data_IF_729935739516
#
_entry.id   IF_729935739516
#
_cell.length_a   1.000
_cell.length_b   1.000
_cell.length_c   1.000
_cell.angle_alpha   90.00
_cell.angle_beta   90.00
_cell.angle_gamma   90.00
#
_symmetry.space_group_name_H-M   'P 1'
#
loop_
_entity.id
_entity.type
_entity.pdbx_description
1 polymer ?
#
# COMPACT_ATOMS: atom_id res chain seq x y z
N UNK A 1 -19.36 14.71 28.46
CA UNK A 1 -17.73 15.43 28.26
C UNK A 1 -16.44 15.02 28.57
N UNK A 2 -15.89 14.09 28.25
CA UNK A 2 -14.48 13.70 28.60
C UNK A 2 -13.64 15.09 28.93
N UNK A 3 -13.03 15.28 30.11
CA UNK A 3 -12.53 16.85 30.41
C UNK A 3 -10.61 16.37 29.67
N UNK A 4 -10.19 16.86 28.89
CA UNK A 4 -9.21 16.84 28.22
C UNK A 4 -8.07 17.76 29.01
N UNK A 5 -6.66 16.62 29.50
CA UNK A 5 -5.97 17.23 30.41
C UNK A 5 -5.06 18.25 29.57
N UNK A 6 -4.44 18.68 30.36
CA UNK A 6 -3.11 20.31 29.53
C UNK A 6 -2.45 19.17 28.77
N UNK A 7 -1.85 18.25 28.79
CA UNK A 7 -0.80 17.26 27.85
C UNK A 7 -1.49 17.17 26.75
N UNK A 8 -2.63 16.52 26.84
CA UNK A 8 -3.93 16.00 25.33
C UNK A 8 -3.82 17.73 24.96
N UNK A 9 -4.22 18.57 25.90
CA UNK A 9 -4.63 19.86 24.66
C UNK A 9 -3.62 20.57 24.09
N UNK A 10 -1.95 20.28 24.66
CA UNK A 10 -0.88 20.67 24.38
C UNK A 10 -0.30 20.12 23.06
N UNK A 11 -0.60 18.73 22.81
CA UNK A 11 -0.14 17.91 22.18
C UNK A 11 -1.30 18.32 20.58
N UNK A 12 -2.88 18.61 20.90
CA UNK A 12 -3.47 19.11 19.97
C UNK A 12 -3.25 20.09 19.20
N UNK A 13 -2.58 21.08 20.04
CA UNK A 13 -2.21 22.59 19.22
C UNK A 13 -1.08 22.29 18.78
N UNK A 14 -0.17 21.53 19.13
CA UNK A 14 1.18 21.68 18.47
C UNK A 14 0.52 20.61 17.27
N UNK A 15 0.14 20.10 16.78
CA UNK A 15 -0.22 19.11 15.99
C UNK A 15 -0.86 20.01 15.06
N UNK A 16 -1.75 20.73 15.43
CA UNK A 16 -2.13 22.14 14.28
C UNK A 16 -1.22 22.97 14.09
N UNK A 17 -0.53 23.14 14.65
CA UNK A 17 0.75 24.07 14.20
C UNK A 17 1.41 23.81 13.13
N UNK A 18 2.10 22.17 13.82
CA UNK A 18 2.56 21.53 12.44
C UNK A 18 1.88 21.30 11.20
N UNK A 19 0.69 20.99 11.60
CA UNK A 19 0.09 20.76 10.24
C UNK A 19 -0.39 21.99 9.55
N UNK A 20 -0.75 23.36 9.74
CA UNK A 20 -0.44 24.59 8.88
C UNK A 20 1.13 24.47 8.28
N UNK A 21 1.74 24.46 9.58
CA UNK A 21 3.65 24.84 9.13
C UNK A 21 4.14 23.56 7.50
N UNK A 22 3.10 22.69 7.78
CA UNK A 22 3.76 21.71 6.68
C UNK A 22 2.96 21.94 5.27
N UNK A 23 1.64 22.37 5.36
CA UNK A 23 0.94 23.03 4.21
C UNK A 23 1.42 24.12 3.82
N UNK A 24 1.69 25.28 4.74
CA UNK A 24 2.07 26.51 4.12
C UNK A 24 3.71 26.35 2.87
N UNK A 25 4.52 25.16 4.15
CA UNK A 25 5.53 24.94 3.14
C UNK A 25 5.20 24.70 2.13
N UNK A 26 4.59 23.69 1.92
CA UNK A 26 4.08 22.93 0.58
C UNK A 26 3.60 23.82 -0.78
N UNK A 27 2.81 24.61 0.39
CA UNK A 27 2.16 25.89 -0.65
C UNK A 27 3.11 26.61 -1.41
N UNK A 28 3.92 26.57 -0.80
CA UNK A 28 5.22 28.22 -0.97
C UNK A 28 6.26 27.05 -1.98
N UNK A 29 6.19 26.24 -1.99
CA UNK A 29 7.07 25.75 -3.49
C UNK A 29 6.75 26.28 -4.29
N UNK A 30 7.33 26.26 -5.91
CA UNK A 30 7.29 26.93 -6.99
C UNK A 30 6.35 25.55 -7.78
N UNK A 31 5.63 26.22 -8.67
CA UNK A 31 4.36 24.92 -9.40
C UNK A 31 3.32 24.87 -8.51
N UNK A 32 2.06 25.02 -9.60
CA UNK A 32 0.91 24.93 -9.14
C UNK A 32 -0.05 23.81 -9.23
N UNK A 33 0.78 22.67 -9.53
CA UNK A 33 0.64 20.92 -9.39
C UNK A 33 1.47 20.09 -8.71
N UNK A 34 0.84 19.44 -8.43
CA UNK A 34 1.35 17.55 -7.85
C UNK A 34 2.30 16.72 -8.83
N UNK A 35 3.21 16.65 -9.21
CA UNK A 35 4.42 16.71 -7.72
C UNK A 35 4.82 18.22 -8.37
N UNK A 36 5.28 18.98 -7.41
CA UNK A 36 6.34 20.10 -7.57
C UNK A 36 7.82 19.88 -7.43
N UNK A 37 8.29 20.52 -7.93
CA UNK A 37 9.48 20.27 -8.73
C UNK A 37 10.73 20.93 -7.64
N UNK A 38 11.87 20.58 -6.97
CA UNK A 38 12.76 21.83 -6.52
C UNK A 38 14.03 20.95 -6.23
N UNK A 39 15.09 21.73 -6.27
CA UNK A 39 16.43 20.93 -6.11
C UNK A 39 16.71 20.79 -5.00
N UNK A 40 18.00 19.76 -5.09
CA UNK A 40 18.23 19.24 -3.14
C UNK A 40 18.82 20.13 -2.12
N UNK A 41 18.93 21.44 -2.61
CA UNK A 41 19.73 22.27 -1.45
C UNK A 41 18.78 23.24 -0.73
N UNK A 42 17.56 23.41 -1.92
CA UNK A 42 15.94 23.80 -1.58
C UNK A 42 15.26 23.56 -0.39
N UNK A 43 15.45 21.66 -0.71
CA UNK A 43 14.70 20.54 0.14
C UNK A 43 15.32 21.10 1.39
N UNK A 44 16.55 21.30 1.89
CA UNK A 44 16.94 21.35 3.26
C UNK A 44 16.63 23.12 3.89
N UNK A 45 16.71 23.70 3.12
CA UNK A 45 16.20 25.78 3.24
C UNK A 45 14.61 25.23 3.58
N UNK A 46 13.48 24.57 2.88
CA UNK A 46 12.32 24.54 3.07
C UNK A 46 11.91 23.82 4.25
N UNK A 47 13.30 22.95 4.66
CA UNK A 47 13.00 21.98 6.18
C UNK A 47 11.89 20.92 5.44
N UNK A 48 12.18 20.56 4.21
CA UNK A 48 11.56 19.30 3.60
C UNK A 48 12.53 18.27 4.10
N UNK A 49 13.78 17.94 3.81
CA UNK A 49 14.30 16.94 3.57
C UNK A 49 15.56 17.25 3.83
N UNK A 50 16.48 16.27 5.20
CA UNK A 50 17.60 16.44 5.39
C UNK A 50 18.83 15.35 5.36
N UNK A 51 17.87 14.31 5.08
CA UNK A 51 18.63 12.96 4.98
C UNK A 51 19.04 12.33 3.65
N UNK A 52 19.50 11.15 3.77
CA UNK A 52 20.72 10.19 2.38
C UNK A 52 19.39 9.28 2.18
N UNK A 53 17.86 8.82 2.43
CA UNK A 53 17.69 7.43 2.28
C UNK A 53 16.29 7.80 3.67
N UNK A 54 15.31 7.44 3.25
CA UNK A 54 14.36 6.68 3.65
C UNK A 54 12.76 7.67 4.85
N UNK A 55 12.61 7.75 5.99
CA UNK A 55 12.01 8.69 6.58
C UNK A 55 13.29 9.59 7.56
N UNK A 56 12.71 10.95 7.20
CA UNK A 56 13.17 12.06 7.92
C UNK A 56 12.65 12.58 8.61
N UNK A 57 13.19 12.72 10.40
CA UNK A 57 12.33 13.59 11.22
C UNK A 57 12.96 14.90 11.96
N UNK A 58 12.67 15.47 11.76
CA UNK A 58 13.48 17.00 12.29
C UNK A 58 12.70 17.06 13.84
N UNK A 59 13.88 16.60 14.64
CA UNK A 59 13.80 16.02 16.35
C UNK A 59 13.51 18.01 16.92
N UNK A 60 14.17 18.58 16.20
CA UNK A 60 14.42 19.91 16.68
C UNK A 60 13.08 20.67 16.76
N UNK A 61 12.49 20.72 15.71
CA UNK A 61 10.83 21.12 15.48
C UNK A 61 9.46 19.90 16.06
N UNK A 62 9.85 18.46 16.17
CA UNK A 62 8.74 17.84 16.32
C UNK A 62 8.91 17.15 17.56
N UNK A 63 10.12 17.05 18.20
CA UNK A 63 10.34 16.46 19.70
C UNK A 63 9.11 16.45 20.75
N UNK A 64 8.34 17.57 21.12
CA UNK A 64 7.53 17.93 21.78
C UNK A 64 6.10 17.29 21.72
N UNK A 65 5.56 16.32 20.57
CA UNK A 65 5.15 15.95 19.91
C UNK A 65 4.85 14.58 20.32
N UNK A 66 5.86 13.87 20.52
CA UNK A 66 6.11 12.90 21.20
C UNK A 66 6.81 12.79 22.76
N UNK A 67 5.90 12.12 23.56
CA UNK A 67 6.89 11.85 24.65
C UNK A 67 8.05 11.18 25.51
N UNK A 68 8.78 10.19 24.38
CA UNK A 68 9.97 9.87 24.50
C UNK A 68 10.71 11.07 23.56
N UNK A 69 10.07 11.90 23.24
CA UNK A 69 11.24 12.74 22.24
C UNK A 69 11.49 12.75 20.69
N UNK A 70 10.94 11.04 20.41
CA UNK A 70 11.65 10.25 18.95
C UNK A 70 11.02 11.89 18.05
N UNK A 71 10.17 12.28 17.88
CA UNK A 71 9.35 13.25 17.22
C UNK A 71 8.55 12.44 16.65
N UNK A 72 8.16 13.32 15.06
CA UNK A 72 7.05 13.13 14.07
C UNK A 72 8.15 12.68 12.65
N UNK A 73 7.92 12.17 11.78
CA UNK A 73 8.32 12.00 10.69
C UNK A 73 7.99 12.78 9.64
N UNK A 74 8.53 13.70 9.21
CA UNK A 74 8.13 14.87 8.06
C UNK A 74 8.41 14.76 6.45
N UNK A 75 9.43 13.48 6.07
CA UNK A 75 9.61 13.11 5.03
C UNK A 75 9.63 12.20 4.87
N UNK A 76 9.74 11.40 3.23
CA UNK A 76 10.25 9.96 3.24
C UNK A 76 10.72 9.99 1.73
N UNK A 77 11.81 9.62 1.57
CA UNK A 77 12.49 9.73 0.13
C UNK A 77 12.32 8.41 -0.53
N UNK A 78 11.41 8.07 -1.66
CA UNK A 78 11.07 7.18 -2.66
C UNK A 78 12.84 6.94 -3.06
N UNK A 79 13.65 5.96 -3.53
CA UNK A 79 14.34 5.88 -4.02
C UNK A 79 13.78 4.68 -5.28
N UNK A 80 13.92 4.93 -6.41
CA UNK A 80 13.52 4.27 -7.62
C UNK A 80 14.19 2.77 -7.72
N UNK A 81 14.75 2.45 -6.77
CA UNK A 81 15.12 0.61 -6.74
C UNK A 81 14.09 -0.12 -5.90
N UNK A 82 13.12 0.21 -5.53
CA UNK A 82 12.62 -0.14 -4.01
C UNK A 82 10.70 -0.23 -4.30
N UNK A 83 10.32 0.99 -5.57
CA UNK A 83 9.09 1.15 -5.13
C UNK A 83 8.27 1.45 -6.89
N UNK A 84 9.27 1.09 -8.06
CA UNK A 84 9.00 0.75 -9.34
C UNK A 84 7.59 0.34 -9.55
N UNK A 85 6.46 -0.10 -8.45
CA UNK A 85 5.68 -1.23 -9.25
C UNK A 85 4.41 -0.56 -8.48
N UNK A 86 4.82 0.10 -6.94
CA UNK A 86 3.98 0.45 -6.24
C UNK A 86 3.59 2.19 -6.13
N UNK A 87 4.24 2.60 -6.98
CA UNK A 87 4.35 4.36 -6.86
C UNK A 87 3.68 4.38 -8.33
N UNK A 88 2.55 5.30 -8.12
CA UNK A 88 1.76 6.25 -9.12
C UNK A 88 1.70 7.74 -8.70
N UNK A 89 1.41 8.62 -9.20
CA UNK A 89 0.60 9.70 -9.37
C UNK A 89 -0.27 10.40 -7.80
N UNK A 90 -0.40 9.45 -7.37
CA UNK A 90 -1.57 9.62 -6.60
C UNK A 90 -1.48 9.12 -4.97
N UNK A 91 -0.27 8.38 -5.18
CA UNK A 91 0.48 7.62 -3.86
C UNK A 91 1.12 6.47 -4.22
N UNK A 92 1.96 5.96 -2.92
CA UNK A 92 2.75 5.05 -2.96
C UNK A 92 2.49 3.61 -2.02
N UNK A 93 2.64 2.33 -1.95
CA UNK A 93 2.78 1.89 -0.69
C UNK A 93 4.46 1.42 -0.43
N UNK A 94 4.66 2.41 0.68
CA UNK A 94 6.00 2.05 1.38
C UNK A 94 6.47 1.01 2.22
N UNK A 95 7.73 0.45 1.99
CA UNK A 95 7.99 -1.00 2.69
C UNK A 95 8.89 0.06 4.26
N UNK A 96 8.19 -0.73 5.34
CA UNK A 96 9.28 -0.58 6.48
C UNK A 96 10.85 -0.48 6.01
N UNK A 97 11.73 0.18 6.76
CA UNK A 97 12.92 0.40 6.72
C UNK A 97 13.40 -0.81 7.02
N UNK A 98 14.59 -1.10 6.12
CA UNK A 98 15.35 -2.32 6.85
C UNK A 98 16.70 -2.12 6.59
N UNK A 99 17.57 -1.18 7.37
CA UNK A 99 18.82 -0.66 6.72
C UNK A 99 19.64 -1.41 7.81
N UNK A 100 20.94 -1.65 7.36
CA UNK A 100 21.89 -2.30 7.89
C UNK A 100 22.41 -1.81 9.21
N UNK A 101 21.75 -0.43 10.06
CA UNK A 101 21.68 0.10 11.35
C UNK A 101 20.77 -0.83 12.38
N UNK A 102 21.07 -0.71 13.92
CA UNK A 102 20.54 -1.45 14.86
C UNK A 102 18.72 -1.05 14.63
N UNK A 103 18.64 -2.14 14.75
CA UNK A 103 17.06 -2.52 14.46
C UNK A 103 16.31 -1.11 15.42
N UNK A 104 16.61 -0.64 16.83
CA UNK A 104 15.97 0.95 17.15
C UNK A 104 16.01 1.70 16.69
N UNK A 105 17.12 1.90 15.37
CA UNK A 105 16.61 3.10 14.40
C UNK A 105 15.65 2.97 13.72
N UNK A 106 15.66 1.82 13.46
CA UNK A 106 14.54 0.95 12.03
C UNK A 106 12.82 1.61 13.08
N UNK A 107 12.73 0.69 13.96
CA UNK A 107 11.87 1.24 14.65
C UNK A 107 11.08 2.28 15.29
N UNK A 108 12.36 3.53 15.44
CA UNK A 108 12.23 5.13 15.61
C UNK A 108 11.66 5.37 14.52
N UNK A 109 12.06 5.00 13.53
CA UNK A 109 11.42 5.69 12.28
C UNK A 109 10.00 5.38 11.90
N UNK A 110 9.69 3.66 12.33
CA UNK A 110 8.11 3.42 12.16
C UNK A 110 7.20 4.10 13.09
N UNK A 111 7.56 4.19 14.18
CA UNK A 111 7.10 4.80 14.87
C UNK A 111 6.85 6.12 14.80
N UNK A 112 7.55 6.58 14.65
CA UNK A 112 7.11 8.20 14.09
C UNK A 112 6.77 8.62 12.87
N UNK A 113 6.43 7.76 11.98
CA UNK A 113 5.43 7.36 10.82
C UNK A 113 4.26 7.54 11.28
N UNK A 114 4.06 6.31 11.88
CA UNK A 114 2.42 6.06 12.87
C UNK A 114 2.38 7.02 13.68
N UNK A 115 3.06 7.84 14.45
CA UNK A 115 2.90 8.72 15.05
C UNK A 115 1.86 10.09 14.23
N UNK A 116 2.86 10.06 12.81
CA UNK A 116 2.35 11.00 11.96
C UNK A 116 1.36 10.91 11.33
N UNK A 117 0.81 9.77 11.16
CA UNK A 117 -0.77 9.11 10.84
C UNK A 117 -1.72 9.58 11.98
N UNK A 118 -1.31 9.20 13.24
CA UNK A 118 -2.07 9.61 14.44
C UNK A 118 -2.52 10.95 14.68
N UNK A 119 -1.39 11.71 14.16
CA UNK A 119 -1.55 12.95 14.26
C UNK A 119 -1.84 13.71 13.17
N UNK A 120 -2.32 13.01 11.94
CA UNK A 120 -3.15 13.60 10.55
C UNK A 120 -2.60 14.68 10.55
N UNK A 121 -0.79 14.30 10.11
CA UNK A 121 -0.08 15.02 9.51
C UNK A 121 0.30 14.51 8.36
N UNK A 122 0.58 15.14 7.26
CA UNK A 122 1.03 15.11 5.85
C UNK A 122 2.45 14.74 6.12
N UNK A 123 3.05 14.39 5.64
CA UNK A 123 4.40 14.01 5.07
C UNK A 123 4.97 14.60 3.65
N UNK A 124 6.32 14.99 2.99
CA UNK A 124 7.04 15.54 1.90
C UNK A 124 7.25 14.22 1.45
N UNK A 125 6.50 13.54 0.36
CA UNK A 125 7.40 12.57 -0.41
C UNK A 125 8.53 12.81 -1.67
N UNK A 126 9.28 12.49 -1.08
CA UNK A 126 10.45 12.99 -2.15
C UNK A 126 10.55 11.54 -2.80
N UNK A 127 11.05 12.61 -4.31
CA UNK A 127 11.04 11.24 -5.43
C UNK A 127 12.01 11.94 -6.39
N UNK A 128 13.36 11.05 -6.66
CA UNK A 128 13.92 11.21 -7.64
C UNK A 128 13.68 10.58 -9.31
N UNK A 129 12.83 11.96 -9.86
CA UNK A 129 11.86 11.41 -10.92
C UNK A 129 12.89 10.24 -12.22
N UNK A 130 14.48 10.43 -12.36
CA UNK A 130 15.08 9.56 -13.19
C UNK A 130 16.39 9.66 -12.64
N UNK A 131 17.03 8.02 -12.93
CA UNK A 131 18.69 8.44 -12.27
C UNK A 131 19.18 9.47 -12.65
N UNK A 132 19.63 10.28 -14.28
CA UNK A 132 19.50 11.58 -14.35
C UNK A 132 19.13 12.72 -14.23
N UNK A 133 18.20 12.40 -13.26
CA UNK A 133 17.66 14.30 -12.63
C UNK A 133 18.18 14.78 -12.07
N UNK A 134 18.49 16.30 -11.96
CA UNK A 134 18.93 17.19 -10.67
C UNK A 134 18.05 17.23 -9.46
N UNK A 135 16.82 17.53 -10.18
CA UNK A 135 15.71 17.86 -9.19
C UNK A 135 15.03 16.73 -8.67
N UNK A 136 14.09 17.16 -7.68
CA UNK A 136 13.30 16.07 -6.68
C UNK A 136 12.07 16.33 -6.51
N UNK A 137 10.89 15.55 -6.96
CA UNK A 137 9.72 15.88 -7.18
C UNK A 137 9.18 15.75 -5.78
N UNK A 138 8.13 16.44 -5.49
CA UNK A 138 7.95 17.08 -3.96
C UNK A 138 6.31 16.56 -3.91
N UNK A 139 5.90 15.04 -3.26
CA UNK A 139 4.19 15.31 -3.30
C UNK A 139 3.91 15.78 -1.54
N UNK A 140 2.92 16.01 -1.16
CA UNK A 140 2.03 16.42 0.29
C UNK A 140 1.60 14.50 0.12
N UNK A 141 1.72 13.95 0.90
CA UNK A 141 1.47 12.44 1.31
C UNK A 141 0.93 12.40 2.55
N UNK A 142 0.20 11.65 2.53
CA UNK A 142 -0.92 11.37 4.24
C UNK A 142 -1.03 9.69 4.21
N UNK A 143 -0.21 8.86 5.43
CA UNK A 143 -0.62 7.96 5.69
C UNK A 143 -1.97 7.14 6.14
N UNK A 144 -2.49 6.74 5.04
CA UNK A 144 -3.82 6.06 5.42
C UNK A 144 -3.73 5.32 6.41
N UNK A 145 -2.67 4.02 6.26
CA UNK A 145 -2.78 2.91 7.05
C UNK A 145 -1.54 2.40 7.17
N UNK A 146 -1.27 0.91 7.60
CA UNK A 146 -0.14 0.40 8.29
C UNK A 146 -0.46 -0.57 8.35
N UNK A 147 0.80 -1.87 8.06
CA UNK A 147 0.39 -3.31 8.59
C UNK A 147 1.84 -3.70 9.27
N UNK A 148 2.04 -4.55 10.52
CA UNK A 148 3.06 -4.97 11.12
C UNK A 148 3.66 -6.24 10.24
N UNK A 149 2.81 -6.76 9.92
CA UNK A 149 2.62 -8.15 9.38
C UNK A 149 3.43 -8.15 8.30
N UNK A 150 3.31 -7.19 7.46
CA UNK A 150 3.51 -7.40 6.00
C UNK A 150 4.61 -6.28 5.70
N UNK A 151 4.75 -4.95 6.94
CA UNK A 151 5.45 -4.31 6.99
C UNK A 151 5.59 -3.29 5.62
N UNK A 152 4.02 -2.49 5.50
CA UNK A 152 4.08 -1.58 4.84
C UNK A 152 3.46 -0.56 5.09
N UNK A 153 3.29 0.76 5.23
CA UNK A 153 2.79 2.21 4.94
C UNK A 153 1.65 1.96 3.56
N UNK A 154 0.81 2.50 3.85
CA UNK A 154 -0.22 2.89 2.34
C UNK A 154 -0.01 4.36 2.21
N UNK A 155 0.28 5.00 1.43
CA UNK A 155 0.67 6.82 1.89
C UNK A 155 -0.04 7.38 0.14
N UNK A 156 -1.30 7.92 0.71
CA UNK A 156 -2.21 8.95 -0.86
C UNK A 156 -1.27 10.14 -0.99
N UNK A 157 -1.39 10.57 -2.62
CA UNK A 157 -1.19 11.95 -2.44
C UNK A 157 -2.00 12.91 -2.53
N UNK A 158 -1.84 14.27 -2.15
CA UNK A 158 -3.60 14.90 -1.91
C UNK A 158 -2.70 16.50 -1.30
N UNK A 159 -3.69 16.93 -1.05
CA UNK A 159 -3.51 19.18 -0.57
C UNK A 159 -4.40 18.42 0.86
N UNK A 160 -5.61 17.27 0.74
CA UNK A 160 -6.62 16.77 1.55
C UNK A 160 -6.43 15.67 2.55
N UNK A 161 -6.47 15.34 3.74
CA UNK A 161 -6.50 14.14 4.10
C UNK A 161 -7.60 13.07 3.59
N UNK A 162 -6.93 12.09 3.10
CA UNK A 162 -7.83 10.95 2.87
C UNK A 162 -8.82 10.73 3.70
N UNK A 163 -10.03 10.16 3.34
CA UNK A 163 -10.91 9.59 4.81
C UNK A 163 -10.39 8.34 4.60
N UNK A 164 -10.41 8.20 6.15
CA UNK A 164 -9.98 7.30 7.20
C UNK A 164 -10.01 5.79 6.51
N UNK A 165 -9.41 4.99 6.53
CA UNK A 165 -9.35 3.45 6.49
C UNK A 165 -9.02 2.89 7.72
N UNK A 166 -10.00 2.31 8.77
CA UNK A 166 -9.74 1.74 9.70
C UNK A 166 -8.44 1.01 9.70
N UNK A 167 -7.77 1.56 10.76
CA UNK A 167 -6.63 0.21 10.91
C UNK A 167 -6.98 -0.59 11.54
N UNK A 168 -6.64 -2.04 11.36
CA UNK A 168 -7.48 -3.30 12.08
C UNK A 168 -8.52 -3.69 11.89
N UNK A 169 -9.28 -3.27 11.33
CA UNK A 169 -10.63 -3.75 11.05
C UNK A 169 -10.40 -5.17 9.97
N UNK A 170 -10.86 -6.57 10.51
CA UNK A 170 -10.98 -7.74 9.86
C UNK A 170 -12.09 -7.61 8.91
N UNK A 171 -11.66 -7.56 7.74
CA UNK A 171 -12.84 -7.44 6.09
C UNK A 171 -13.33 -8.70 5.65
N UNK A 172 -13.15 -9.94 6.80
CA UNK A 172 -13.72 -10.90 7.57
C UNK A 172 -15.21 -10.62 8.10
N UNK A 173 -15.19 -9.54 8.61
CA UNK A 173 -16.39 -9.21 9.96
C UNK A 173 -17.53 -8.34 8.72
N UNK A 174 -17.02 -8.39 7.35
CA UNK A 174 -18.21 -8.11 6.91
C UNK A 174 -18.71 -8.64 5.98
N UNK A 175 -20.25 -8.19 5.29
CA UNK A 175 -21.08 -9.20 4.77
C UNK A 175 -20.48 -9.38 3.31
N UNK A 176 -19.56 -10.17 2.08
CA UNK A 176 -19.20 -10.37 1.23
C UNK A 176 -19.65 -9.86 0.18
N UNK A 177 -18.86 -9.08 -0.67
CA UNK A 177 -19.49 -8.16 -1.86
C UNK A 177 -18.72 -8.52 -2.89
N UNK A 178 -19.11 -9.17 -3.99
CA UNK A 178 -18.57 -9.98 -5.01
C UNK A 178 -18.73 -8.59 -6.34
N UNK A 179 -19.82 -8.27 -6.52
CA UNK A 179 -19.86 -7.49 -7.48
C UNK A 179 -19.97 -5.87 -6.80
N UNK A 180 -19.05 -5.24 -8.01
CA UNK A 180 -19.03 -3.60 -7.64
C UNK A 180 -20.35 -2.98 -8.27
N UNK A 181 -20.97 -1.65 -7.88
CA UNK A 181 -21.75 -1.44 -8.95
C UNK A 181 -21.15 -0.55 -10.12
N UNK A 182 -21.73 -0.36 -10.98
CA UNK A 182 -21.69 0.38 -12.62
C UNK A 182 -20.97 1.60 -12.51
N UNK A 183 -20.02 2.44 -11.39
CA UNK A 183 -19.31 3.40 -11.62
C UNK A 183 -17.81 3.49 -12.59
N UNK A 184 -18.12 3.88 -13.48
CA UNK A 184 -17.11 4.56 -14.76
C UNK A 184 -16.13 5.78 -13.77
N UNK A 185 -14.98 4.71 -12.98
CA UNK A 185 -13.98 5.06 -12.47
C UNK A 185 -12.83 5.71 -13.54
N UNK A 186 -12.74 7.20 -12.88
CA UNK A 186 -11.54 7.99 -13.42
C UNK A 186 -10.47 7.21 -13.26
N UNK A 187 -9.12 7.37 -14.62
CA UNK A 187 -8.25 6.29 -14.01
C UNK A 187 -7.87 7.06 -13.15
N UNK A 188 -7.54 7.82 -12.63
CA UNK A 188 -7.07 8.96 -10.87
C UNK A 188 -8.19 7.54 -10.30
N UNK A 189 -9.30 7.42 -10.10
CA UNK A 189 -9.76 7.02 -9.24
C UNK A 189 -9.65 5.41 -9.35
N UNK A 190 -9.16 5.07 -9.96
CA UNK A 190 -8.89 3.26 -10.41
C UNK A 190 -7.63 2.96 -9.58
N UNK A 191 -6.72 3.94 -9.87
CA UNK A 191 -5.79 3.47 -9.56
C UNK A 191 -5.28 3.94 -7.73
N UNK A 192 -6.12 4.59 -6.97
CA UNK A 192 -6.15 5.02 -5.99
C UNK A 192 -6.83 3.75 -5.60
N UNK A 193 -7.81 2.72 -6.13
CA UNK A 193 -8.78 1.53 -6.02
C UNK A 193 -7.70 0.86 -6.00
N UNK A 194 -7.06 -0.19 -6.85
CA UNK A 194 -5.99 -0.64 -7.53
C UNK A 194 -4.88 -0.73 -6.09
N UNK A 195 -4.26 0.37 -5.76
CA UNK A 195 -3.16 0.52 -4.70
C UNK A 195 -3.89 -0.17 -3.62
N UNK A 196 -4.90 0.63 -2.68
CA UNK A 196 -5.77 0.09 -1.72
C UNK A 196 -5.96 -1.38 -1.82
N UNK A 197 -6.75 -2.18 -2.72
CA UNK A 197 -6.66 -3.35 -2.97
C UNK A 197 -5.78 -4.04 -2.83
N UNK A 198 -4.58 -3.50 -3.07
CA UNK A 198 -3.01 -4.04 -3.38
C UNK A 198 -2.36 -4.27 -1.78
N UNK A 199 -2.38 -3.05 -1.48
CA UNK A 199 -2.12 -2.96 0.11
C UNK A 199 -2.76 -4.11 1.09
N UNK A 200 -4.40 -4.09 1.11
CA UNK A 200 -5.59 -5.09 1.67
C UNK A 200 -4.68 -6.59 1.30
N UNK A 201 -4.47 -6.37 -0.12
CA UNK A 201 -4.32 -8.19 -0.41
C UNK A 201 -2.72 -8.76 0.04
N UNK A 202 -1.84 -7.69 0.06
CA UNK A 202 -0.64 -8.02 0.69
C UNK A 202 -0.74 -7.95 2.65
N UNK A 203 -1.33 -7.65 3.18
CA UNK A 203 -2.00 -7.32 4.59
C UNK A 203 -2.55 -8.96 4.87
N UNK A 204 -3.13 -9.26 3.84
CA UNK A 204 -3.98 -10.36 3.61
C UNK A 204 -3.22 -11.62 3.97
N UNK A 205 -2.29 -11.71 3.09
CA UNK A 205 -1.75 -12.61 2.13
C UNK A 205 0.11 -12.69 3.28
N UNK A 206 0.28 -11.81 3.62
CA UNK A 206 1.61 -11.80 4.21
C UNK A 206 3.00 -11.72 3.10
N UNK A 207 2.25 -11.33 1.88
CA UNK A 207 3.56 -11.09 0.98
C UNK A 207 4.21 -11.82 0.20
N UNK A 208 3.37 -13.00 0.50
CA UNK A 208 4.17 -15.00 -0.50
C UNK A 208 2.84 -14.91 -1.04
N UNK A 209 3.23 -15.40 -2.28
CA UNK A 209 2.48 -16.38 -3.40
C UNK A 209 2.15 -17.05 -2.85
N UNK A 210 0.41 -17.25 -2.97
CA UNK A 210 -0.48 -18.31 -2.50
C UNK A 210 -0.08 -19.34 -2.95
N UNK A 211 0.33 -19.69 -4.45
CA UNK A 211 0.85 -21.05 -5.08
C UNK A 211 2.05 -21.55 -5.11
N UNK A 212 3.17 -20.79 -4.84
CA UNK A 212 4.75 -21.10 -4.61
C UNK A 212 5.45 -20.08 -3.59
N UNK A 213 6.99 -20.53 -3.14
CA UNK A 213 7.82 -19.51 -2.45
C UNK A 213 7.89 -17.88 -2.85
N UNK A 214 7.13 -17.43 -3.44
CA UNK A 214 7.83 -16.33 -3.94
C UNK A 214 7.66 -15.21 -3.09
N UNK A 215 8.36 -14.58 -2.66
CA UNK A 215 8.81 -14.02 -1.93
C UNK A 215 8.77 -12.08 -2.16
N UNK A 216 9.67 -12.11 -3.71
CA UNK A 216 10.05 -10.93 -3.56
C UNK A 216 8.39 -9.73 -4.23
N UNK A 217 8.59 -9.29 -3.21
CA UNK A 217 7.87 -7.80 -3.84
C UNK A 217 7.25 -7.64 -4.85
N UNK A 218 8.61 -7.09 -5.71
CA UNK A 218 8.22 -6.50 -6.85
C UNK A 218 7.72 -7.43 -8.55
N UNK A 219 7.58 -9.21 -7.75
CA UNK A 219 7.43 -9.90 -8.43
C UNK A 219 5.64 -10.44 -8.00
N UNK A 220 5.17 -10.08 -7.07
CA UNK A 220 4.00 -10.28 -6.33
C UNK A 220 2.59 -9.36 -7.31
N UNK A 221 1.37 -9.79 -7.35
CA UNK A 221 0.56 -9.38 -7.56
C UNK A 221 -0.52 -9.58 -6.86
N UNK A 222 -1.76 -8.55 -6.66
CA UNK A 222 -2.48 -8.57 -6.00
C UNK A 222 -4.07 -9.05 -7.33
N UNK A 223 -4.16 -10.24 -7.66
CA UNK A 223 -4.91 -10.55 -8.68
C UNK A 223 -6.41 -10.47 -8.40
N UNK A 224 -7.22 -9.68 -9.05
CA UNK A 224 -9.00 -10.14 -8.80
C UNK A 224 -9.19 -11.45 -9.39
N UNK A 225 -10.26 -11.80 -8.27
CA UNK A 225 -10.75 -13.50 -9.29
C UNK A 225 -11.83 -12.89 -10.08
N UNK A 226 -12.60 -11.95 -9.49
CA UNK A 226 -13.56 -11.48 -10.55
C UNK A 226 -13.16 -10.45 -11.11
N UNK A 227 -12.51 -10.05 -11.98
CA UNK A 227 -11.84 -8.42 -12.62
C UNK A 227 -12.70 -7.57 -12.29
N UNK A 228 -11.98 -6.30 -12.06
CA UNK A 228 -12.65 -4.82 -12.14
C UNK A 228 -13.77 -4.65 -13.61
N UNK A 229 -13.38 -4.92 -14.55
CA UNK A 229 -13.88 -4.88 -16.02
C UNK A 229 -15.21 -5.83 -16.31
N UNK A 230 -15.24 -6.90 -15.38
CA UNK A 230 -16.10 -7.93 -15.27
C UNK A 230 -16.90 -7.51 -13.41
N UNK A 231 -16.93 -6.18 -13.68
CA UNK A 231 -17.83 -5.72 -12.54
C UNK A 231 -17.56 -6.90 -10.97
N UNK A 232 -15.99 -6.64 -11.10
CA UNK A 232 -15.43 -7.47 -9.54
C UNK A 232 -15.11 -6.20 -8.72
N UNK A 233 -15.85 -6.70 -7.19
CA UNK A 233 -15.42 -5.45 -6.49
C UNK A 233 -14.31 -5.79 -5.56
N UNK A 234 -13.49 -4.72 -5.05
CA UNK A 234 -12.17 -4.91 -4.28
C UNK A 234 -12.38 -5.07 -2.59
N UNK A 235 -13.38 -6.02 -2.85
CA UNK A 235 -13.33 -6.96 -1.59
C UNK A 235 -12.31 -7.52 -1.73
N UNK A 236 -11.44 -7.94 -0.51
CA UNK A 236 -10.33 -8.37 -0.65
C UNK A 236 -10.43 -10.08 -0.97
N UNK A 237 -11.55 -10.45 -0.30
CA UNK A 237 -11.93 -12.26 -0.48
C UNK A 237 -12.37 -12.28 -2.10
N UNK A 238 -12.48 -11.44 -2.76
CA UNK A 238 -12.49 -11.45 -3.96
C UNK A 238 -10.84 -11.19 -4.70
N UNK A 239 -10.01 -11.56 -4.20
CA UNK A 239 -8.47 -11.30 -4.53
C UNK A 239 -7.62 -12.39 -4.31
N UNK A 240 -6.75 -12.82 -4.57
CA UNK A 240 -5.20 -13.46 -4.42
C UNK A 240 -4.19 -13.05 -4.58
N UNK A 241 -3.07 -13.34 -3.88
CA UNK A 241 -1.89 -12.74 -4.03
C UNK A 241 -0.99 -13.94 -4.71
N UNK A 242 -0.65 -13.70 -5.96
CA UNK A 242 0.06 -14.62 -6.97
C UNK A 242 1.53 -13.55 -7.34
N UNK A 243 2.23 -14.69 -8.18
CA UNK A 243 3.57 -14.05 -7.84
C UNK A 243 3.10 -13.63 -9.90
N UNK A 244 4.37 -12.94 -10.19
CA UNK A 244 3.70 -13.07 -12.33
C UNK A 244 3.70 -13.98 -13.16
N UNK A 245 4.18 -15.06 -12.92
CA UNK A 245 3.85 -16.05 -13.73
C UNK A 245 2.11 -17.02 -13.13
N UNK A 246 2.13 -17.16 -12.21
CA UNK A 246 1.00 -17.69 -11.12
C UNK A 246 -0.23 -16.82 -11.88
N UNK A 247 0.07 -15.30 -12.03
CA UNK A 247 -1.03 -14.03 -11.98
C UNK A 247 -1.00 -14.51 -13.85
N UNK A 248 -0.52 -14.40 -14.38
CA UNK A 248 -0.85 -14.54 -15.94
C UNK A 248 -0.91 -15.98 -16.35
N UNK A 249 -0.48 -17.37 -15.69
CA UNK A 249 -0.99 -18.46 -16.27
C UNK A 249 -2.87 -18.42 -15.37
N UNK A 250 -3.14 -17.93 -14.01
CA UNK A 250 -4.81 -17.59 -13.76
C UNK A 250 -5.58 -17.19 -14.54
N UNK A 251 -4.50 -15.49 -15.07
CA UNK A 251 -5.52 -14.45 -16.00
C UNK A 251 -5.95 -15.58 -17.74
N UNK A 252 -5.04 -16.35 -18.08
CA UNK A 252 -5.03 -16.96 -19.30
C UNK A 252 -5.53 -18.07 -19.24
N UNK A 253 -6.21 -19.06 -17.91
CA UNK A 253 -7.02 -19.64 -17.69
C UNK A 253 -6.23 -21.30 -17.73
N UNK A 254 -5.36 -21.53 -17.46
CA UNK A 254 -4.03 -22.77 -17.18
C UNK A 254 -4.70 -23.07 -16.33
N UNK A 255 -5.22 -22.90 -15.11
CA UNK A 255 -5.50 -23.03 -14.05
C UNK A 255 -7.03 -22.91 -12.99
N UNK A 256 -7.36 -23.22 -12.67
CA UNK A 256 -8.39 -22.60 -11.36
C UNK A 256 -8.50 -22.89 -9.66
N UNK A 257 -9.42 -23.00 -9.36
CA UNK A 257 -9.49 -23.00 -7.48
C UNK A 257 -10.43 -23.49 -7.93
N UNK A 258 -10.78 -25.19 -7.21
CA UNK A 258 -12.22 -25.41 -6.78
C UNK A 258 -13.00 -24.69 -5.95
N UNK A 259 -14.51 -24.45 -6.16
CA UNK A 259 -14.46 -23.15 -4.97
C UNK A 259 -14.94 -23.90 -3.60
N UNK A 260 -15.23 -25.05 -3.94
CA UNK A 260 -15.43 -26.02 -2.58
C UNK A 260 -14.30 -26.99 -1.89
N UNK A 261 -13.78 -27.55 -2.52
CA UNK A 261 -12.09 -28.25 -1.90
C UNK A 261 -11.11 -27.25 -2.03
N UNK A 262 -11.23 -26.00 -2.23
CA UNK A 262 -9.89 -25.00 -2.68
C UNK A 262 -8.69 -26.03 -2.98
N UNK A 263 -8.99 -26.73 -3.94
CA UNK A 263 -7.48 -27.66 -4.89
C UNK A 263 -7.59 -27.09 -5.78
N UNK A 264 -6.41 -26.95 -6.31
CA UNK A 264 -5.40 -26.01 -7.75
C UNK A 264 -6.20 -27.15 -8.28
N UNK A 265 -6.86 -27.03 -9.92
CA UNK A 265 -7.01 -28.18 -11.26
C UNK A 265 -6.38 -26.94 -12.33
N UNK A 266 -5.29 -27.85 -13.20
CA UNK A 266 -4.96 -27.26 -14.22
C UNK A 266 -5.51 -27.54 -15.54
N UNK A 267 -5.85 -26.92 -16.40
CA UNK A 267 -6.45 -27.54 -18.13
C UNK A 267 -5.82 -28.81 -18.20
N UNK A 268 -6.74 -29.52 -18.66
CA UNK A 268 -6.42 -31.22 -19.90
C UNK A 268 -5.19 -30.98 -20.46
N UNK A 269 -5.66 -29.70 -21.42
CA UNK A 269 -4.86 -29.47 -22.69
C UNK A 269 -3.45 -28.35 -22.37
N UNK A 270 -3.41 -28.23 -21.07
CA UNK A 270 -2.36 -27.29 -20.70
C UNK A 270 -1.31 -27.52 -19.82
N UNK A 271 0.01 -27.28 -19.49
CA UNK A 271 0.92 -27.05 -18.33
C UNK A 271 0.17 -27.43 -17.21
N UNK A 272 0.83 -28.63 -16.76
CA UNK A 272 0.33 -29.36 -15.39
C UNK A 272 1.11 -28.01 -13.95
N UNK A 273 0.64 -28.67 -13.23
CA UNK A 273 1.27 -28.38 -11.99
C UNK A 273 2.73 -27.97 -11.71
N UNK A 274 3.42 -28.81 -12.09
CA UNK A 274 5.12 -28.80 -12.13
C UNK A 274 5.41 -27.94 -12.70
N UNK A 275 4.94 -27.94 -14.04
CA UNK A 275 5.65 -26.66 -15.18
C UNK A 275 5.27 -25.14 -14.94
N UNK A 276 3.70 -25.24 -14.27
CA UNK A 276 3.56 -23.69 -13.68
C UNK A 276 4.46 -23.87 -12.24
N UNK A 277 4.98 -24.45 -12.13
CA UNK A 277 5.35 -24.24 -10.63
C UNK A 277 4.72 -24.37 -9.62
N UNK A 278 3.47 -24.69 -9.28
CA UNK A 278 2.46 -24.88 -8.32
C UNK A 278 2.74 -25.73 -7.17
N UNK A 279 3.24 -25.32 -5.93
CA UNK A 279 3.51 -25.97 -4.82
C UNK A 279 2.58 -26.01 -4.10
N UNK A 280 1.54 -25.34 -3.67
CA UNK A 280 0.46 -25.15 -3.14
C UNK A 280 -0.21 -26.10 -3.98
N UNK A 281 -1.23 -27.52 -3.42
CA UNK A 281 -1.45 -28.51 -4.03
C UNK A 281 -3.45 -27.61 -4.44
N UNK A 282 -3.48 -26.94 -2.82
CA UNK A 282 -4.76 -26.75 -2.39
C UNK A 282 -4.55 -25.25 -1.37
N UNK A 283 -5.56 -24.41 -1.54
CA UNK A 283 -5.49 -22.88 -0.63
C UNK A 283 -6.68 -23.59 0.94
N UNK A 284 -7.04 -24.67 1.22
CA UNK A 284 -8.11 -25.05 2.13
C UNK A 284 -7.06 -24.84 3.51
N UNK A 285 -5.58 -24.83 3.64
CA UNK A 285 -5.43 -24.67 4.56
C UNK A 285 -4.66 -23.00 5.36
N UNK A 286 -5.18 -22.11 4.19
CA UNK A 286 -4.93 -20.73 4.40
C UNK A 286 -5.80 -20.16 5.72
N UNK A 287 -5.18 -19.26 6.25
CA UNK A 287 -5.73 -18.67 7.95
C UNK A 287 -6.87 -17.99 7.21
N UNK A 288 -6.96 -17.22 6.07
CA UNK A 288 -8.13 -16.27 5.75
C UNK A 288 -8.12 -16.88 3.80
N UNK A 289 -8.85 -17.39 3.48
CA UNK A 289 -9.29 -17.62 2.58
C UNK A 289 -10.06 -16.78 1.27
N UNK A 290 -9.81 -17.03 0.18
CA UNK A 290 -10.41 -16.32 -0.78
C UNK A 290 -12.14 -17.01 -0.61
N UNK A 291 -12.97 -15.86 -0.80
CA UNK A 291 -14.68 -16.14 -0.88
C UNK A 291 -15.35 -17.41 -1.95
N UNK A 292 -15.53 -18.44 -1.53
CA UNK A 292 -16.03 -19.40 -2.16
C UNK A 292 -17.19 -18.47 -3.62
N UNK A 293 -17.72 -17.66 -3.73
CA UNK A 293 -18.65 -17.48 -4.52
C UNK A 293 -17.51 -16.46 -5.56
N UNK A 294 -16.72 -15.82 -5.34
CA UNK A 294 -15.38 -14.96 -5.90
C UNK A 294 -14.98 -16.29 -6.88
N UNK A 295 -14.54 -17.62 -6.23
CA UNK A 295 -13.81 -18.86 -6.79
C UNK A 295 -14.88 -18.94 -8.20
N UNK A 296 -16.28 -19.42 -7.36
CA UNK A 296 -16.94 -20.04 -8.35
C UNK A 296 -17.23 -19.16 -9.64
N UNK A 297 -17.40 -18.37 -9.10
CA UNK A 297 -17.79 -17.18 -10.57
C UNK A 297 -16.21 -17.67 -11.82
N UNK A 298 -15.17 -17.37 -11.33
CA UNK A 298 -14.03 -18.02 -12.04
C UNK A 298 -13.89 -19.25 -12.27
N UNK A 299 -14.33 -19.89 -11.92
CA UNK A 299 -14.34 -21.62 -12.15
C UNK A 299 -15.59 -22.43 -12.91
N UNK A 300 -16.64 -21.47 -13.19
CA UNK A 300 -17.99 -21.33 -14.44
C UNK A 300 -16.77 -20.82 -15.49
N UNK A 301 -16.73 -19.58 -15.53
CA UNK A 301 -15.62 -19.21 -16.52
C UNK A 301 -14.83 -20.01 -17.30
N UNK A 302 -13.93 -20.86 -16.45
CA UNK A 302 -12.80 -21.87 -16.56
C UNK A 302 -13.10 -22.85 -17.72
N UNK A 303 -14.42 -23.52 -16.24
CA UNK A 303 -14.91 -24.34 -17.17
C UNK A 303 -15.83 -24.75 -18.55
N UNK A 304 -16.15 -23.51 -19.05
CA UNK A 304 -16.89 -23.00 -20.17
C UNK A 304 -15.66 -23.24 -21.28
N UNK A 305 -14.19 -22.46 -21.00
CA UNK A 305 -13.43 -22.60 -21.68
C UNK A 305 -12.58 -23.69 -22.35
N UNK A 306 -13.06 -24.47 -20.97
CA UNK A 306 -11.78 -25.75 -21.09
C UNK A 306 -13.19 -27.01 -21.83
N UNK A 307 -14.25 -27.01 -21.90
CA UNK A 307 -14.87 -27.99 -22.56
C UNK A 307 -14.86 -27.78 -23.92
N UNK A 308 -14.20 -26.91 -24.72
CA UNK A 308 -14.55 -26.84 -26.07
C UNK A 308 -13.03 -27.48 -26.72
#
# INVERSE_FOLDING_TARGET
MVEMNMKQMALIANSTHELQYRLDVFKNIPGDKMPKSMDPEDLRKFGIYAGAAGFWLDKSRTKTMTDDGTGVTVSALVTGKSYANDFDTDGVIYEYPQSKRPSAYDQSRIQATKTAALXKLPIFVVIKPTSNSTKRDVFLGWIEAWDDSSKLFLISFGLEAPKEIPNGADDDDYPFTLTSSNRSLTTKSKNISDRKFRFKIFRRYKKVCMLCDMKITELLTATHIRPTSKLGSDDVRNGLLLCHLHDKAFKAGLFSINPSTYEITCRESGPGKNELNIIXQELSNLPRKPHPKALNWHWKQWLTKNRS
#
